data_IF_039441787877
#
_entry.id   IF_039441787877
#
_cell.length_a   1.000
_cell.length_b   1.000
_cell.length_c   1.000
_cell.angle_alpha   90.00
_cell.angle_beta   90.00
_cell.angle_gamma   90.00
#
_symmetry.space_group_name_H-M   'P 1'
#
loop_
_entity.id
_entity.type
_entity.pdbx_description
1 polymer ?
#
# COMPACT_ATOMS: atom_id res chain seq x y z
N UNK A 1 1.42 -6.44 7.48
CA UNK A 1 1.72 -5.86 7.07
C UNK A 1 0.49 -4.70 6.65
N UNK A 2 0.63 -3.74 7.09
CA UNK A 2 -0.34 -1.71 7.34
C UNK A 2 -0.97 -2.05 5.69
N UNK A 3 -0.23 -2.06 4.64
CA UNK A 3 -0.37 -2.03 3.52
C UNK A 3 -2.12 -2.71 3.45
N UNK A 4 -1.91 -4.12 3.43
CA UNK A 4 -2.97 -4.60 3.58
C UNK A 4 -4.14 -4.45 4.29
N UNK A 5 -4.30 -3.88 5.41
CA UNK A 5 -4.88 -2.76 6.38
C UNK A 5 -5.46 -1.99 5.81
N UNK A 6 -4.95 -1.18 5.27
CA UNK A 6 -5.63 0.19 4.39
C UNK A 6 -6.29 0.11 3.69
N UNK A 7 -5.89 -1.61 2.49
CA UNK A 7 -6.63 -1.73 1.57
C UNK A 7 -7.98 -2.13 2.02
N UNK A 8 -8.05 -2.91 2.94
CA UNK A 8 -9.08 -3.89 3.28
C UNK A 8 -10.28 -2.47 3.92
N UNK A 9 -9.78 -1.46 4.43
CA UNK A 9 -10.61 -0.42 4.76
C UNK A 9 -11.12 0.61 3.61
N UNK A 10 -10.07 0.38 2.44
CA UNK A 10 -10.77 1.30 1.19
C UNK A 10 -11.88 0.75 0.96
N UNK A 11 -11.93 -1.00 0.52
CA UNK A 11 -12.89 -2.11 0.47
C UNK A 11 -13.99 -2.03 1.15
N UNK A 12 -13.74 -2.18 2.47
CA UNK A 12 -14.64 -2.02 3.46
C UNK A 12 -15.50 -0.42 3.59
N UNK A 13 -14.96 0.66 2.78
CA UNK A 13 -16.09 1.67 2.27
C UNK A 13 -16.70 1.69 1.83
N UNK A 14 -16.19 1.00 0.21
CA UNK A 14 -16.79 0.59 -1.01
C UNK A 14 -17.88 -0.02 -0.61
N UNK A 15 -17.87 -1.24 0.00
CA UNK A 15 -18.34 -2.26 -0.56
C UNK A 15 -19.34 -2.59 1.06
N UNK A 16 -19.42 -1.69 1.85
CA UNK A 16 -19.64 -2.06 3.23
C UNK A 16 -19.12 -2.84 4.18
N UNK A 17 -19.16 -2.63 5.45
CA UNK A 17 -18.04 -3.41 6.18
C UNK A 17 -18.69 -5.06 6.83
N UNK A 18 -19.81 -5.03 6.08
CA UNK A 18 -20.97 -6.52 5.74
C UNK A 18 -19.85 -7.91 5.92
N UNK A 19 -18.84 -8.08 5.21
CA UNK A 19 -18.18 -9.25 4.55
C UNK A 19 -16.82 -8.98 5.89
N UNK A 20 -16.26 -10.44 5.65
CA UNK A 20 -14.97 -10.75 6.14
C UNK A 20 -13.90 -11.14 5.36
N UNK A 21 -12.85 -10.48 5.36
CA UNK A 21 -11.87 -10.36 3.71
C UNK A 21 -11.75 -11.86 3.83
N UNK A 22 -11.87 -12.81 4.95
CA UNK A 22 -10.90 -14.18 5.04
C UNK A 22 -9.78 -13.99 5.95
N UNK A 23 -9.31 -15.20 6.69
CA UNK A 23 -8.40 -15.25 7.31
C UNK A 23 -7.23 -15.01 6.31
N UNK A 24 -5.93 -13.82 6.65
CA UNK A 24 -4.77 -13.76 5.87
C UNK A 24 -5.51 -13.24 4.56
N UNK A 25 -6.12 -12.28 4.46
CA UNK A 25 -6.86 -11.41 3.06
C UNK A 25 -7.10 -12.10 1.76
N UNK A 26 -7.58 -13.44 1.92
CA UNK A 26 -7.90 -14.59 1.15
C UNK A 26 -8.51 -14.22 -0.29
N UNK A 27 -9.70 -13.21 0.43
CA UNK A 27 -10.64 -12.81 -0.85
C UNK A 27 -10.62 -11.84 -0.83
N UNK A 28 -9.06 -10.94 -0.61
CA UNK A 28 -9.41 -9.29 -0.65
C UNK A 28 -8.59 -9.34 -2.47
N UNK A 29 -8.25 -10.23 -3.63
CA UNK A 29 -8.25 -10.45 -4.75
C UNK A 29 -9.32 -10.34 -5.24
N UNK A 30 -10.59 -10.77 -4.81
CA UNK A 30 -11.98 -10.74 -5.48
C UNK A 30 -12.51 -9.03 -5.56
N UNK A 31 -12.07 -8.63 -4.64
CA UNK A 31 -12.71 -7.46 -4.18
C UNK A 31 -12.34 -6.21 -4.64
N UNK A 32 -10.38 -6.19 -5.41
CA UNK A 32 -10.05 -5.16 -5.67
C UNK A 32 -9.77 -5.34 -7.14
N UNK A 33 -9.43 -4.57 -7.90
CA UNK A 33 -9.47 -4.53 -9.43
C UNK A 33 -7.87 -5.51 -9.22
N UNK A 34 -7.81 -6.44 -10.94
CA UNK A 34 -6.69 -7.06 -11.14
C UNK A 34 -5.77 -6.68 -11.08
N UNK A 35 -5.92 -5.22 -11.68
CA UNK A 35 -4.75 -4.32 -11.84
C UNK A 35 -4.39 -3.64 -10.45
N UNK A 36 -4.28 -3.81 -9.41
CA UNK A 36 -4.24 -3.39 -8.15
C UNK A 36 -3.32 -4.62 -7.70
N UNK A 37 -4.01 -5.92 -7.85
CA UNK A 37 -3.80 -7.22 -7.45
C UNK A 37 -2.48 -7.00 -7.85
N UNK A 38 -2.01 -7.19 -9.17
CA UNK A 38 -1.12 -7.22 -9.82
C UNK A 38 0.48 -6.13 -9.23
N UNK A 39 -0.20 -5.16 -8.76
CA UNK A 39 0.50 -4.14 -8.39
C UNK A 39 1.12 -4.74 -6.90
N UNK A 40 0.11 -4.96 -6.40
CA UNK A 40 0.38 -5.76 -4.31
C UNK A 40 1.30 -6.87 -4.75
N UNK A 41 1.22 -8.14 -5.77
CA UNK A 41 2.09 -9.21 -6.17
C UNK A 41 3.43 -8.22 -6.14
N UNK A 42 3.51 -7.35 -7.59
CA UNK A 42 4.90 -6.82 -7.95
C UNK A 42 5.68 -6.18 -6.54
N UNK A 43 4.87 -5.73 -5.13
CA UNK A 43 5.52 -5.50 -4.10
C UNK A 43 6.07 -6.75 -3.37
N UNK A 44 6.31 -8.05 -3.91
CA UNK A 44 6.83 -9.10 -3.55
C UNK A 44 7.94 -9.43 -3.97
N UNK A 45 8.35 -9.25 -5.46
CA UNK A 45 9.77 -9.13 -5.97
C UNK A 45 11.15 -8.56 -5.10
N UNK A 46 11.14 -9.76 -5.16
CA UNK A 46 12.69 -9.63 -4.39
C UNK A 46 13.71 -10.42 -4.75
N UNK A 47 13.91 -10.91 -6.70
CA UNK A 47 14.49 -11.12 -7.19
C UNK A 47 16.36 -10.72 -7.16
N UNK A 48 16.19 -9.43 -7.01
CA UNK A 48 17.42 -8.13 -7.01
C UNK A 48 17.27 -7.07 -5.91
N UNK A 49 18.44 -6.46 -5.50
CA UNK A 49 18.44 -5.39 -4.64
C UNK A 49 17.74 -4.47 -5.08
N UNK A 50 18.15 -3.95 -6.48
CA UNK A 50 17.08 -3.02 -7.42
C UNK A 50 15.54 -3.49 -7.11
N UNK A 51 15.67 -4.62 -7.42
CA UNK A 51 14.14 -4.93 -7.70
C UNK A 51 13.21 -4.92 -6.28
N UNK A 52 13.97 -5.27 -5.10
CA UNK A 52 13.63 -4.97 -3.20
C UNK A 52 13.47 -3.28 -3.55
N UNK A 53 14.35 -2.57 -3.57
CA UNK A 53 14.03 -0.99 -3.75
C UNK A 53 12.75 -0.77 -4.81
N UNK A 54 12.96 -1.41 -5.59
CA UNK A 54 11.24 -0.94 -6.82
C UNK A 54 9.77 -1.08 -5.94
N UNK A 55 9.93 -2.36 -5.62
CA UNK A 55 9.08 -2.55 -4.32
C UNK A 55 8.16 -2.20 -3.10
N UNK A 56 9.50 -1.89 -3.04
CA UNK A 56 9.17 -0.79 -1.79
C UNK A 56 9.00 0.32 -1.83
N UNK A 57 9.20 1.31 -3.27
CA UNK A 57 8.93 2.22 -3.72
C UNK A 57 7.25 1.97 -4.25
N UNK A 58 7.25 0.95 -4.94
CA UNK A 58 5.68 0.40 -5.05
C UNK A 58 4.64 0.42 -4.39
N UNK A 59 5.51 -0.24 -3.08
CA UNK A 59 4.30 -0.38 -1.56
C UNK A 59 4.13 0.90 -1.04
N UNK A 60 4.62 1.94 -1.30
CA UNK A 60 4.61 3.20 -0.27
C UNK A 60 3.86 4.07 -1.19
N UNK A 61 3.92 3.70 -2.73
CA UNK A 61 2.94 4.28 -3.51
C UNK A 61 1.73 4.14 -3.16
N UNK A 62 1.73 2.95 -3.37
CA UNK A 62 -0.41 2.22 -3.24
C UNK A 62 -0.45 2.31 -1.71
N UNK A 63 0.44 2.90 -0.56
CA UNK A 63 -0.24 3.05 0.62
C UNK A 63 -0.73 4.14 0.24
N UNK A 64 -0.06 5.28 -0.30
CA UNK A 64 -0.52 6.80 -0.29
C UNK A 64 -1.72 6.87 -0.77
N UNK A 65 -1.34 5.84 -2.28
CA UNK A 65 -3.06 6.20 -2.97
C UNK A 65 -3.99 5.64 -1.67
N UNK A 66 -3.96 4.65 -1.82
CA UNK A 66 -5.17 4.33 -0.68
C UNK A 66 -5.52 4.65 0.59
N UNK A 67 -4.40 5.49 1.67
CA UNK A 67 -4.15 6.00 2.54
C UNK A 67 -5.08 7.22 1.91
N UNK A 68 -4.74 8.49 0.78
CA UNK A 68 -5.45 9.71 0.38
C UNK A 68 -7.08 9.26 0.05
N UNK A 69 -7.09 8.53 -0.37
CA UNK A 69 -8.82 7.89 -0.94
C UNK A 69 -9.64 7.53 0.46
N UNK A 70 -9.02 6.80 1.35
CA UNK A 70 -9.54 6.15 2.77
C UNK A 70 -9.91 7.76 3.76
N UNK A 71 -8.81 8.55 3.15
CA UNK A 71 -9.19 9.88 4.05
C UNK A 71 -9.91 11.03 3.37
N UNK A 72 -10.28 11.07 2.03
CA UNK A 72 -11.50 11.65 1.11
C UNK A 72 -12.44 10.83 1.58
N UNK A 73 -12.49 9.54 1.42
CA UNK A 73 -13.65 9.22 1.71
C UNK A 73 -14.25 9.36 3.23
N UNK A 74 -13.78 9.39 4.60
CA UNK A 74 -13.76 9.21 5.38
C UNK A 74 -13.80 10.68 6.20
N UNK A 75 -13.78 11.76 5.58
CA UNK A 75 -13.58 13.28 5.97
C UNK A 75 -12.66 13.55 6.51
N UNK A 76 -11.53 12.95 6.69
CA UNK A 76 -10.44 13.19 7.55
C UNK A 76 -9.49 13.85 7.12
N UNK A 77 -8.53 14.75 7.60
CA UNK A 77 -7.11 15.64 7.08
C UNK A 77 -6.28 14.54 6.95
N UNK A 78 -5.76 14.40 5.25
CA UNK A 78 -4.48 13.72 5.26
C UNK A 78 -3.27 14.28 6.25
N UNK A 79 -2.43 13.67 6.91
CA UNK A 79 -1.19 14.82 7.50
C UNK A 79 0.10 14.42 6.68
N UNK A 80 0.56 15.33 6.62
CA UNK A 80 1.93 15.43 5.73
C UNK A 80 2.81 14.29 6.22
N UNK A 81 2.50 13.98 6.76
CA UNK A 81 3.88 12.40 7.15
C UNK A 81 4.27 11.86 5.43
N UNK A 82 3.86 12.21 4.48
CA UNK A 82 4.64 11.55 3.25
C UNK A 82 5.88 11.92 3.05
N UNK A 83 6.18 13.22 2.93
CA UNK A 83 7.43 13.89 3.18
C UNK A 83 8.54 13.72 3.66
N UNK A 84 8.29 13.19 5.25
CA UNK A 84 9.04 12.88 6.13
C UNK A 84 9.43 11.48 5.73
N UNK A 85 8.30 10.76 5.72
CA UNK A 85 8.70 9.23 5.04
C UNK A 85 9.60 8.92 3.68
N UNK A 86 8.90 9.79 2.72
CA UNK A 86 9.82 10.17 1.42
C UNK A 86 11.25 10.25 1.44
N UNK A 87 11.91 11.25 2.65
CA UNK A 87 13.17 11.83 2.95
C UNK A 87 13.80 10.77 3.44
N UNK A 88 12.98 9.90 4.16
CA UNK A 88 13.94 9.31 5.08
C UNK A 88 14.39 7.34 4.46
N UNK A 89 13.32 7.29 3.01
CA UNK A 89 14.02 6.12 2.51
C UNK A 89 14.89 6.61 1.47
N UNK A 90 14.85 7.73 1.11
CA UNK A 90 16.14 8.61 -0.24
C UNK A 90 17.15 8.38 0.76
N UNK A 91 17.24 9.00 1.89
CA UNK A 91 18.83 8.60 2.49
C UNK A 91 18.40 7.60 3.07
N UNK A 92 17.91 6.79 3.34
CA UNK A 92 18.55 5.17 3.21
C UNK A 92 18.44 4.48 1.95
N UNK A 93 18.21 4.75 1.08
CA UNK A 93 18.93 4.18 -0.68
C UNK A 93 19.49 4.70 -0.89
N UNK A 94 20.35 5.76 -0.76
CA UNK A 94 21.29 6.30 -0.61
C UNK A 94 22.88 6.00 0.15
N UNK A 95 22.52 5.34 1.33
CA UNK A 95 23.01 4.61 2.46
C UNK A 95 23.82 4.11 2.33
N UNK A 96 22.70 2.69 1.05
CA UNK A 96 23.19 1.21 1.04
C UNK A 96 23.05 0.94 -0.55
N UNK A 97 23.34 2.19 -1.78
CA UNK A 97 23.87 2.09 -2.62
C UNK A 97 25.61 2.40 -2.21
N UNK A 98 26.08 2.38 -1.57
CA UNK A 98 27.77 2.29 -1.26
C UNK A 98 27.99 1.27 -0.90
#
# INVERSE_FOLDING_TARGET
MELLRMISWKVGIEQGYSFSLGKNYKFLERYISPELWKKILATYNMGSYTEMWKSLELCMGIFRMVSKEVAQCLNYLYPDYDKNISNYVIRQKEKYQR
#
